data_IF_153894327141
#
_entry.id   IF_153894327141
#
_cell.length_a   1.000
_cell.length_b   1.000
_cell.length_c   1.000
_cell.angle_alpha   90.00
_cell.angle_beta   90.00
_cell.angle_gamma   90.00
#
_symmetry.space_group_name_H-M   'P 1'
#
loop_
_entity.id
_entity.type
_entity.pdbx_description
1 polymer ?
#
# COMPACT_ATOMS: atom_id res chain seq x y z
N UNK A 1 -21.80 13.07 -8.35
CA UNK A 1 -21.61 12.16 -9.34
C UNK A 1 -22.22 10.57 -9.25
N UNK A 2 -22.42 9.76 -9.96
CA UNK A 2 -23.07 8.45 -9.66
C UNK A 2 -21.62 7.66 -9.27
N UNK A 3 -22.31 6.57 -9.02
CA UNK A 3 -20.85 5.43 -8.67
C UNK A 3 -20.60 5.21 -10.19
N UNK A 4 -21.57 4.72 -11.57
CA UNK A 4 -20.59 4.67 -12.60
C UNK A 4 -19.77 5.42 -13.20
N UNK A 5 -20.12 6.97 -12.81
CA UNK A 5 -18.61 8.27 -12.96
C UNK A 5 -17.40 7.79 -12.10
N UNK A 6 -17.70 7.35 -10.98
CA UNK A 6 -16.65 7.53 -10.12
C UNK A 6 -16.06 6.26 -10.51
N UNK A 7 -16.65 5.34 -10.77
CA UNK A 7 -15.54 3.80 -11.27
C UNK A 7 -14.83 4.11 -12.15
N UNK A 8 -15.66 4.72 -13.00
CA UNK A 8 -14.76 5.16 -14.54
C UNK A 8 -13.97 5.74 -14.53
N UNK A 9 -13.52 6.67 -13.96
CA UNK A 9 -13.19 7.94 -13.92
C UNK A 9 -11.41 7.21 -12.87
N UNK A 10 -11.78 5.75 -12.13
CA UNK A 10 -10.54 5.33 -11.76
C UNK A 10 -10.05 4.06 -12.58
N UNK A 11 -11.13 3.53 -13.55
CA UNK A 11 -10.44 2.92 -14.53
C UNK A 11 -9.52 3.56 -15.58
N UNK A 12 -9.89 4.72 -15.99
CA UNK A 12 -9.05 5.14 -16.42
C UNK A 12 -7.89 5.82 -16.22
N UNK A 13 -7.66 5.86 -14.87
CA UNK A 13 -6.22 6.30 -14.07
C UNK A 13 -5.73 5.34 -13.47
N UNK A 14 -4.56 4.70 -13.94
CA UNK A 14 -4.34 3.08 -13.02
C UNK A 14 -3.03 2.92 -13.87
N UNK A 15 -1.88 3.60 -12.94
CA UNK A 15 -2.42 4.52 -11.92
C UNK A 15 -2.70 5.88 -12.32
N UNK A 16 -3.26 6.86 -11.63
CA UNK A 16 -2.66 8.39 -11.43
C UNK A 16 -1.46 8.70 -12.58
N UNK A 17 -1.34 10.39 -12.73
CA UNK A 17 -0.09 10.42 -13.38
C UNK A 17 0.70 10.65 -11.89
N UNK A 18 2.18 11.03 -12.14
CA UNK A 18 2.92 11.47 -11.47
C UNK A 18 2.68 12.64 -11.10
N UNK A 19 2.94 12.82 -9.97
CA UNK A 19 2.77 14.42 -9.51
C UNK A 19 3.12 15.72 -10.50
N UNK A 20 4.02 15.76 -10.94
CA UNK A 20 4.98 16.63 -12.28
C UNK A 20 3.88 16.83 -13.53
N UNK A 21 3.13 15.58 -13.54
CA UNK A 21 1.88 15.64 -14.59
C UNK A 21 0.49 15.74 -13.90
N UNK A 22 0.27 16.27 -12.75
CA UNK A 22 -0.93 15.77 -11.99
C UNK A 22 -1.13 17.36 -11.98
N UNK A 23 -2.57 17.47 -12.36
CA UNK A 23 -3.43 19.23 -12.37
C UNK A 23 -4.10 18.93 -10.81
N UNK A 24 -4.35 19.96 -10.48
CA UNK A 24 -5.09 20.51 -9.34
C UNK A 24 -6.25 20.03 -9.67
N UNK A 25 -7.11 19.83 -10.82
CA UNK A 25 -8.07 20.08 -11.09
C UNK A 25 -8.11 18.14 -11.14
N UNK A 26 -7.22 17.51 -11.40
CA UNK A 26 -7.15 15.87 -11.81
C UNK A 26 -7.37 15.58 -10.59
N UNK A 27 -6.31 16.18 -9.55
CA UNK A 27 -6.75 14.98 -8.20
C UNK A 27 -7.33 16.02 -7.19
N UNK A 28 -8.13 16.96 -7.44
CA UNK A 28 -9.24 17.16 -6.98
C UNK A 28 -10.35 16.34 -7.00
N UNK A 29 -10.54 15.92 -8.18
CA UNK A 29 -11.54 14.95 -9.06
C UNK A 29 -11.39 13.57 -8.50
N UNK A 30 -9.89 13.28 -8.15
CA UNK A 30 -9.88 11.58 -7.62
C UNK A 30 -9.76 11.53 -6.03
N UNK A 31 -9.49 12.87 -5.16
CA UNK A 31 -10.20 13.21 -3.75
C UNK A 31 -11.82 13.06 -3.90
N UNK A 32 -12.30 13.86 -4.68
CA UNK A 32 -13.99 13.83 -4.87
C UNK A 32 -14.39 12.35 -5.02
N UNK A 33 -13.72 11.91 -5.67
CA UNK A 33 -14.00 10.08 -5.54
C UNK A 33 -14.00 9.26 -4.69
N UNK A 34 -12.79 9.32 -3.91
CA UNK A 34 -12.46 9.05 -2.90
C UNK A 34 -13.90 9.32 -1.60
N UNK A 35 -13.98 10.50 -1.55
CA UNK A 35 -15.04 10.88 -0.70
C UNK A 35 -15.99 10.43 -1.14
N UNK A 36 -16.72 10.09 -2.46
CA UNK A 36 -17.91 9.25 -2.73
C UNK A 36 -17.97 7.91 -2.17
N UNK A 37 -16.68 7.19 -2.39
CA UNK A 37 -16.84 6.04 -2.03
C UNK A 37 -16.47 6.06 -0.31
N UNK A 38 -16.20 6.40 0.59
CA UNK A 38 -16.44 6.66 1.73
C UNK A 38 -17.52 6.80 2.08
N UNK A 39 -18.92 7.10 1.43
CA UNK A 39 -20.06 7.31 1.85
C UNK A 39 -20.84 6.14 1.29
N UNK A 40 -20.41 5.68 0.21
CA UNK A 40 -21.18 4.85 -0.99
C UNK A 40 -20.05 3.73 -1.14
N UNK A 41 -20.24 2.80 0.28
CA UNK A 41 -19.13 1.42 -0.21
C UNK A 41 -19.72 0.58 -1.53
N UNK A 42 -18.79 0.35 -1.64
CA UNK A 42 -18.99 -0.91 -3.34
C UNK A 42 -17.46 -1.27 -3.45
N UNK A 43 -17.23 -2.58 -3.47
CA UNK A 43 -16.05 -3.36 -3.28
C UNK A 43 -15.59 -3.08 -4.71
N UNK A 44 -16.04 -3.01 -5.86
CA UNK A 44 -15.28 -2.57 -6.97
C UNK A 44 -14.37 -1.76 -7.05
N UNK A 45 -14.56 -0.77 -6.25
CA UNK A 45 -14.07 0.68 -6.30
C UNK A 45 -12.34 -0.38 -5.44
N UNK A 46 -12.13 -0.97 -4.97
CA UNK A 46 -11.38 -1.83 -4.22
C UNK A 46 -9.74 -1.60 -5.25
N UNK A 47 -10.01 -2.79 -6.03
CA UNK A 47 -8.64 -3.39 -6.77
C UNK A 47 -8.42 -1.89 -7.77
N UNK A 48 -9.26 -0.84 -7.90
CA UNK A 48 -9.02 0.66 -8.56
C UNK A 48 -8.15 1.20 -7.92
N UNK A 49 -8.14 1.79 -6.35
CA UNK A 49 -7.80 2.50 -5.77
C UNK A 49 -6.26 1.42 -5.33
N UNK A 50 -6.32 0.35 -5.15
CA UNK A 50 -4.95 -0.19 -4.84
C UNK A 50 -4.04 -0.42 -6.01
N UNK A 51 -4.65 0.02 -7.39
CA UNK A 51 -3.55 0.51 -8.34
C UNK A 51 -3.83 1.75 -8.89
N UNK A 52 -4.04 2.83 -8.23
CA UNK A 52 -4.58 4.05 -9.18
C UNK A 52 -3.28 5.14 -8.44
N UNK A 53 -2.39 4.77 -7.77
CA UNK A 53 -1.05 5.49 -7.08
C UNK A 53 -0.22 5.86 -8.23
N UNK A 54 -0.17 6.87 -8.35
CA UNK A 54 0.92 7.86 -9.33
C UNK A 54 2.44 7.99 -8.60
N UNK A 55 3.41 8.26 -9.16
CA UNK A 55 4.71 8.42 -8.62
C UNK A 55 4.68 9.73 -7.60
N UNK A 56 4.85 9.71 -5.92
CA UNK A 56 5.16 10.78 -5.26
C UNK A 56 3.91 10.61 -4.37
N UNK A 57 2.91 11.13 -4.33
CA UNK A 57 2.10 11.40 -2.80
C UNK A 57 0.50 11.61 -3.36
N UNK A 58 0.61 12.29 -4.49
CA UNK A 58 -1.04 12.57 -4.79
C UNK A 58 -1.16 14.00 -4.51
N UNK A 59 -0.17 15.26 -4.48
CA UNK A 59 -0.38 15.99 -3.67
C UNK A 59 -1.20 15.79 -2.09
N UNK A 60 -0.22 15.00 -1.43
CA UNK A 60 -1.40 14.16 -0.08
C UNK A 60 -2.61 13.60 -0.29
N UNK A 61 -3.11 13.16 -1.18
CA UNK A 61 -4.24 12.63 -1.37
C UNK A 61 -4.31 11.09 -1.41
N UNK A 62 -3.06 10.65 -1.36
CA UNK A 62 -3.03 9.07 -1.43
C UNK A 62 -3.08 8.57 -0.26
N UNK A 63 -2.24 9.60 0.51
CA UNK A 63 -2.73 8.47 1.84
C UNK A 63 -3.80 8.54 2.37
N UNK A 64 -5.14 9.24 2.16
CA UNK A 64 -6.43 9.13 2.39
C UNK A 64 -7.11 7.60 2.28
N UNK A 65 -6.63 7.48 0.85
CA UNK A 65 -7.10 6.24 0.41
C UNK A 65 -7.19 5.14 1.49
N UNK A 66 -6.43 5.09 2.26
CA UNK A 66 -6.49 3.71 3.29
C UNK A 66 -7.39 3.87 3.79
N UNK A 67 -8.46 5.22 4.19
CA UNK A 67 -9.41 5.41 5.04
C UNK A 67 -11.03 4.67 3.95
N UNK A 68 -10.57 4.60 2.44
CA UNK A 68 -11.70 3.80 1.92
C UNK A 68 -11.62 2.24 2.14
N UNK A 69 -10.37 2.28 1.78
CA UNK A 69 -9.76 0.39 1.84
C UNK A 69 -10.66 -0.38 3.04
N UNK A 70 -10.11 0.38 4.18
CA UNK A 70 -10.70 0.37 5.82
C UNK A 70 -11.63 -0.05 6.09
N UNK A 71 -12.55 0.19 5.08
CA UNK A 71 -14.20 -0.25 4.93
C UNK A 71 -14.78 -1.63 4.64
N UNK A 72 -13.49 -2.14 4.16
CA UNK A 72 -13.71 -3.44 3.47
C UNK A 72 -12.88 -4.97 4.10
N UNK A 73 -13.80 -5.76 4.40
CA UNK A 73 -12.87 -7.00 4.88
C UNK A 73 -11.81 -7.98 4.36
N UNK A 74 -10.83 -7.97 5.14
CA UNK A 74 -9.49 -9.14 4.38
C UNK A 74 -10.01 -9.64 3.34
N UNK A 75 -10.99 -10.27 3.03
CA UNK A 75 -11.34 -11.41 2.27
C UNK A 75 -11.96 -10.36 0.84
N UNK A 76 -12.07 -9.13 1.12
CA UNK A 76 -12.03 -8.45 -0.13
C UNK A 76 -10.91 -7.37 -1.00
N UNK A 77 -9.83 -7.36 0.39
CA UNK A 77 -8.79 -6.39 0.17
C UNK A 77 -7.79 -7.74 -0.54
N UNK A 78 -7.92 -8.94 0.73
CA UNK A 78 -5.79 -9.36 0.48
C UNK A 78 -5.63 -9.56 -0.94
N UNK A 79 -6.29 -10.30 -1.49
CA UNK A 79 -6.48 -10.45 -2.90
C UNK A 79 -5.86 -9.66 -4.10
N UNK A 80 -6.24 -8.12 -3.75
CA UNK A 80 -5.86 -7.23 -4.47
C UNK A 80 -4.71 -6.67 -4.14
N UNK A 81 -4.39 -6.65 -2.66
CA UNK A 81 -2.65 -6.44 -2.04
C UNK A 81 -1.79 -7.37 -3.12
N UNK A 82 -2.04 -8.37 -2.82
CA UNK A 82 -1.21 -9.61 -3.54
C UNK A 82 -0.57 -8.82 -5.07
N UNK A 83 -1.95 -8.81 -5.31
CA UNK A 83 -1.62 -8.39 -7.45
C UNK A 83 -0.59 -6.64 -6.70
N UNK A 84 -1.30 -5.83 -6.15
CA UNK A 84 -0.78 -4.35 -6.06
C UNK A 84 1.22 -4.23 -5.40
N UNK A 85 0.72 -5.48 -4.47
CA UNK A 85 2.40 -5.41 -4.02
C UNK A 85 3.50 -5.89 -4.86
N UNK A 86 2.90 -7.08 -5.91
CA UNK A 86 3.51 -7.74 -7.26
C UNK A 86 3.21 -6.48 -8.27
N UNK A 87 3.20 -5.16 -7.93
CA UNK A 87 3.07 -4.46 -9.18
C UNK A 87 4.38 -4.31 -9.52
N UNK A 88 4.47 -3.85 -11.07
CA UNK A 88 5.46 -3.19 -11.67
C UNK A 88 6.07 -1.69 -11.34
N UNK A 89 5.01 -1.23 -10.93
CA UNK A 89 4.56 0.19 -10.95
C UNK A 89 5.10 0.68 -9.16
N UNK A 90 6.28 1.07 -9.34
CA UNK A 90 7.16 1.49 -7.52
C UNK A 90 5.97 2.37 -6.90
N UNK A 91 5.31 3.18 -7.35
CA UNK A 91 4.65 3.58 -6.43
C UNK A 91 3.32 2.94 -5.97
N UNK A 92 2.63 1.78 -6.85
CA UNK A 92 1.52 1.21 -6.44
C UNK A 92 2.00 0.29 -5.26
N UNK A 93 3.49 -0.38 -5.56
CA UNK A 93 3.96 -1.18 -4.55
C UNK A 93 4.23 -0.48 -2.71
N UNK A 94 4.69 1.00 -3.13
CA UNK A 94 5.13 1.59 -1.98
C UNK A 94 3.57 2.06 -0.99
N UNK A 95 2.60 2.45 -1.84
CA UNK A 95 1.49 2.70 -1.15
C UNK A 95 0.64 1.68 -0.23
N UNK A 96 1.10 0.61 -1.26
CA UNK A 96 0.13 -0.43 -0.85
C UNK A 96 0.67 -1.10 -0.23
N UNK A 97 2.10 -1.04 0.91
CA UNK A 97 3.14 -1.73 1.31
C UNK A 97 2.19 -1.25 3.16
N UNK A 98 2.11 0.32 2.89
CA UNK A 98 1.88 0.95 4.40
C UNK A 98 0.09 0.20 4.46
N UNK A 99 -0.82 -0.17 3.18
CA UNK A 99 -2.39 -0.06 3.55
C UNK A 99 -2.10 -1.81 3.84
N UNK A 100 -1.45 -2.73 3.80
CA UNK A 100 -0.92 -3.92 3.93
C UNK A 100 -0.89 -4.51 5.48
N UNK A 101 -0.33 -3.30 6.22
CA UNK A 101 0.20 -3.34 7.15
C UNK A 101 -1.38 -3.44 8.58
N UNK A 102 -2.29 -2.99 7.76
CA UNK A 102 -3.87 -3.12 8.29
C UNK A 102 -4.84 -4.45 8.02
N UNK A 103 -3.56 -5.36 7.08
CA UNK A 103 -4.57 -6.60 6.68
C UNK A 103 -3.34 -7.61 7.09
N UNK A 104 -3.59 -8.36 8.37
CA UNK A 104 -2.59 -9.23 8.63
C UNK A 104 -2.90 -11.06 8.53
N UNK A 105 -3.22 -10.81 7.28
CA UNK A 105 -2.92 -11.99 6.41
C UNK A 105 -1.66 -12.35 6.27
N UNK A 106 -1.18 -13.71 6.56
CA UNK A 106 0.06 -14.62 6.46
C UNK A 106 0.30 -14.99 4.65
N UNK A 107 -0.55 -14.68 4.08
CA UNK A 107 -0.27 -14.89 2.46
C UNK A 107 0.16 -13.70 1.80
N UNK A 108 0.24 -12.37 2.20
CA UNK A 108 1.12 -10.83 2.07
C UNK A 108 2.64 -10.89 3.13
N UNK A 109 3.16 -11.85 3.68
CA UNK A 109 4.26 -11.75 4.16
C UNK A 109 5.22 -12.15 3.19
N UNK A 110 5.29 -13.22 2.37
CA UNK A 110 6.21 -13.56 1.24
C UNK A 110 6.49 -11.97 0.59
N UNK A 111 5.09 -11.15 0.16
CA UNK A 111 5.39 -10.25 -0.45
C UNK A 111 6.06 -9.05 0.09
N UNK A 112 5.73 -9.02 1.40
CA UNK A 112 6.45 -8.09 2.01
C UNK A 112 7.79 -8.16 2.18
N UNK A 113 8.38 -9.28 2.38
CA UNK A 113 9.72 -10.20 2.28
C UNK A 113 10.36 -9.67 1.33
N UNK A 114 9.79 -10.13 -0.08
CA UNK A 114 9.99 -9.96 -1.20
C UNK A 114 10.28 -7.78 -1.04
N UNK A 115 9.78 -7.23 -0.71
CA UNK A 115 9.59 -5.73 -0.85
C UNK A 115 10.84 -5.21 0.14
N UNK A 116 11.40 -5.42 1.10
CA UNK A 116 12.70 -5.91 1.98
C UNK A 116 13.77 -5.75 1.02
N UNK A 117 13.97 -6.54 -0.34
CA UNK A 117 14.92 -6.43 -1.20
C UNK A 117 14.87 -5.65 -2.45
N UNK A 118 13.80 -4.60 -1.95
CA UNK A 118 14.46 -3.26 -2.84
C UNK A 118 15.45 -2.55 -2.65
N UNK A 119 16.11 -1.64 -3.21
CA UNK A 119 16.97 -0.44 -3.35
C UNK A 119 16.45 0.67 -2.28
N UNK A 120 15.21 1.25 -2.57
CA UNK A 120 14.55 2.03 -1.43
C UNK A 120 14.89 1.91 -0.47
N UNK A 121 15.03 3.09 0.63
CA UNK A 121 14.88 2.93 1.94
C UNK A 121 13.61 2.77 2.54
N UNK A 122 12.75 4.01 2.03
CA UNK A 122 11.04 4.25 2.82
C UNK A 122 10.23 2.87 2.57
N UNK A 123 10.58 2.29 1.29
CA UNK A 123 9.78 1.36 1.53
C UNK A 123 10.40 -0.07 1.93
N UNK A 124 11.42 0.11 2.12
CA UNK A 124 11.99 -1.40 3.12
C UNK A 124 11.60 -0.89 4.37
N UNK A 125 11.65 0.33 5.18
CA UNK A 125 11.16 0.63 6.46
C UNK A 125 9.60 0.90 6.58
N UNK A 126 8.45 0.88 4.98
CA UNK A 126 7.26 0.63 5.14
C UNK A 126 7.09 -0.96 5.57
N UNK A 127 8.08 -1.62 4.73
CA UNK A 127 7.82 -3.11 4.71
C UNK A 127 8.16 -3.91 6.26
N UNK A 128 9.15 -3.42 6.91
CA UNK A 128 8.89 -3.54 7.85
C UNK A 128 8.37 -3.38 9.13
N UNK A 129 7.78 -2.10 8.91
CA UNK A 129 7.09 -1.83 10.16
C UNK A 129 5.48 -2.41 9.06
N UNK A 130 5.07 -2.83 8.31
CA UNK A 130 4.20 -3.66 8.22
C UNK A 130 4.00 -5.49 8.85
N UNK A 131 5.52 -5.51 8.68
CA UNK A 131 5.62 -7.16 8.98
C UNK A 131 6.08 -7.48 10.67
N UNK A 132 6.41 -5.89 11.15
CA UNK A 132 6.35 -5.89 12.26
C UNK A 132 4.97 -5.94 13.61
N UNK A 133 3.77 -5.97 12.40
CA UNK A 133 2.77 -6.00 12.97
C UNK A 133 1.96 -7.27 12.97
N UNK A 134 2.43 -8.33 12.43
CA UNK A 134 2.78 -9.48 12.78
C UNK A 134 3.00 -10.46 14.15
N UNK A 135 2.29 -11.48 14.00
CA UNK A 135 2.72 -12.53 15.21
C UNK A 135 4.32 -12.68 14.85
N UNK A 136 5.31 -12.39 16.17
CA UNK A 136 6.13 -12.57 15.95
C UNK A 136 6.83 -14.28 15.67
N UNK A 137 6.10 -14.99 15.60
CA UNK A 137 6.32 -16.51 15.40
C UNK A 137 6.27 -16.57 13.57
N UNK A 138 5.37 -15.81 13.47
CA UNK A 138 5.91 -15.61 11.61
C UNK A 138 6.48 -14.72 11.30
N UNK A 139 6.57 -13.43 11.70
CA UNK A 139 7.86 -12.62 11.10
C UNK A 139 8.66 -12.53 12.06
N UNK A 140 9.47 -13.09 12.61
CA UNK A 140 11.01 -13.90 13.24
C UNK A 140 11.72 -14.37 11.96
N UNK A 141 11.57 -15.18 11.22
CA UNK A 141 12.53 -15.75 10.65
C UNK A 141 12.59 -14.71 9.33
N UNK A 142 11.95 -13.84 8.79
CA UNK A 142 11.93 -13.04 7.89
C UNK A 142 13.02 -11.66 8.35
N UNK A 143 12.81 -11.75 10.11
CA UNK A 143 13.23 -10.57 10.51
C UNK A 143 15.15 -10.92 10.60
N UNK A 144 15.12 -12.17 10.85
CA UNK A 144 16.82 -12.85 11.25
C UNK A 144 17.09 -12.99 9.89
N UNK A 145 16.25 -13.56 8.94
CA UNK A 145 17.15 -13.25 7.52
C UNK A 145 17.49 -12.10 6.83
N UNK A 146 16.41 -11.02 7.48
CA UNK A 146 16.51 -9.71 7.14
C UNK A 146 18.24 -9.05 7.74
N UNK A 147 18.19 -9.27 8.74
CA UNK A 147 19.47 -8.53 9.77
C UNK A 147 20.79 -9.30 9.21
N UNK A 148 20.97 -10.51 8.73
CA UNK A 148 22.21 -10.97 8.09
C UNK A 148 22.10 -10.29 6.43
N UNK A 149 21.72 -9.98 5.78
CA UNK A 149 21.85 -9.19 4.22
C UNK A 149 21.68 -8.19 4.63
N UNK A 150 20.79 -6.98 5.38
CA UNK A 150 20.87 -5.35 4.97
C UNK A 150 22.08 -5.39 6.08
N UNK A 151 22.47 -3.86 5.20
CA UNK A 151 23.50 -3.10 5.97
C UNK A 151 23.50 -1.85 6.37
N UNK A 152 22.31 -1.38 5.82
CA UNK A 152 21.81 -0.18 6.54
C UNK A 152 21.64 -0.06 8.31
N UNK A 153 22.40 0.71 8.85
CA UNK A 153 22.17 0.30 10.79
C UNK A 153 21.17 0.72 11.20
N UNK A 154 20.00 1.70 10.22
CA UNK A 154 18.86 2.57 10.87
C UNK A 154 17.91 1.29 10.23
N UNK A 155 17.73 0.77 9.23
CA UNK A 155 17.03 -0.43 9.22
C UNK A 155 17.12 -2.11 9.79
N UNK A 156 18.21 -1.88 10.33
CA UNK A 156 18.52 -3.29 11.44
C UNK A 156 18.03 -2.48 12.41
N UNK A 157 18.54 -1.65 12.97
CA UNK A 157 17.82 -1.26 14.39
C UNK A 157 16.18 -1.37 14.58
N UNK A 158 15.25 -1.17 13.59
CA UNK A 158 14.32 -1.29 13.57
C UNK A 158 13.63 -2.77 13.39
N UNK A 159 14.40 -3.32 12.22
CA UNK A 159 14.11 -4.81 12.82
C UNK A 159 14.61 -5.41 13.88
N UNK A 160 15.68 -4.83 14.48
CA UNK A 160 15.97 -5.74 15.67
C UNK A 160 14.86 -5.47 16.97
N UNK A 161 14.35 -3.95 16.82
CA UNK A 161 13.12 -3.92 18.13
C UNK A 161 12.04 -4.14 17.77
N UNK A 162 11.68 -4.51 16.57
CA UNK A 162 10.44 -5.46 16.36
C UNK A 162 11.15 -6.88 17.10
N UNK A 163 11.88 -7.28 16.98
CA UNK A 163 12.08 -8.67 17.35
C UNK A 163 12.37 -8.66 18.69
N UNK A 164 12.46 -7.82 19.82
CA UNK A 164 12.42 -7.98 20.96
C UNK A 164 10.96 -7.22 21.75
N UNK A 165 10.09 -7.22 20.75
CA UNK A 165 8.50 -6.52 21.50
C UNK A 165 7.65 -7.98 22.08
#
# INVERSE_FOLDING_TARGET
MTQEEALNFLKEHQPMPKDEDLSEELIRKYDEVRQFFLQNSNKECVPLFLNSFGYIDGLGVYQLVEDVILQFSSEDVVPYLKIALDSKEYSVRYWNVQIAANYLSSELLPLLNKILREDDFDIKYNALTAIGQYNIVLSKPILEQYLHEEDNEELREIANNILIT
#
